data_IF_510879733743
#
_entry.id   IF_510879733743
#
_cell.length_a   1.000
_cell.length_b   1.000
_cell.length_c   1.000
_cell.angle_alpha   90.00
_cell.angle_beta   90.00
_cell.angle_gamma   90.00
#
_symmetry.space_group_name_H-M   'P 1'
#
loop_
_entity.id
_entity.type
_entity.pdbx_description
1 polymer ?
#
# COMPACT_ATOMS: atom_id res chain seq x y z
N UNK A 1 -7.71 16.01 7.97
CA UNK A 1 -6.34 16.33 8.70
C UNK A 1 -7.19 17.04 9.70
N UNK A 2 -7.94 18.52 9.94
CA UNK A 2 -7.73 19.39 10.92
C UNK A 2 -8.82 18.31 11.99
N UNK A 3 -10.05 17.65 11.63
CA UNK A 3 -10.62 16.56 12.61
C UNK A 3 -9.72 15.72 13.29
N UNK A 4 -8.64 14.86 12.76
CA UNK A 4 -7.83 14.27 13.00
C UNK A 4 -6.32 14.75 14.14
N UNK A 5 -6.40 16.38 13.93
CA UNK A 5 -5.49 16.75 15.02
C UNK A 5 -6.37 17.60 15.90
N UNK A 6 -7.74 17.49 15.84
CA UNK A 6 -8.47 17.95 16.77
C UNK A 6 -9.02 16.52 17.86
N UNK A 7 -9.04 15.74 17.48
CA UNK A 7 -9.42 14.48 18.05
C UNK A 7 -8.79 14.03 19.09
N UNK A 8 -9.07 13.82 20.46
CA UNK A 8 -7.75 13.04 21.50
C UNK A 8 -7.16 11.24 21.16
N UNK A 9 -6.30 11.55 21.58
CA UNK A 9 -5.26 10.53 21.20
C UNK A 9 -5.99 8.87 21.81
N UNK A 10 -6.82 9.39 22.79
CA UNK A 10 -7.27 8.14 23.52
C UNK A 10 -8.47 7.79 22.12
N UNK A 11 -9.05 8.24 21.83
CA UNK A 11 -10.07 8.10 21.08
C UNK A 11 -9.76 7.71 19.33
N UNK A 12 -8.30 8.37 18.99
CA UNK A 12 -7.19 7.92 18.16
C UNK A 12 -7.28 6.32 18.06
N UNK A 13 -6.55 5.86 19.36
CA UNK A 13 -6.02 4.65 19.69
C UNK A 13 -7.36 3.44 19.68
N UNK A 14 -8.70 3.97 20.02
CA UNK A 14 -9.67 2.88 20.10
C UNK A 14 -10.03 2.76 18.60
N UNK A 15 -10.09 3.81 17.76
CA UNK A 15 -10.08 3.63 16.23
C UNK A 15 -9.10 3.08 15.85
N UNK A 16 -7.84 3.01 15.93
CA UNK A 16 -7.13 1.91 15.08
C UNK A 16 -7.30 0.44 15.95
N UNK A 17 -7.35 0.08 17.05
CA UNK A 17 -7.74 -1.32 17.98
C UNK A 17 -8.88 -1.52 16.64
N UNK A 18 -10.04 -0.46 17.04
CA UNK A 18 -10.89 -1.50 16.04
C UNK A 18 -11.04 -1.61 14.51
N UNK A 19 -10.24 -0.76 13.92
CA UNK A 19 -9.80 -1.27 12.68
C UNK A 19 -8.68 -2.63 12.34
N UNK A 20 -7.93 -2.64 13.20
CA UNK A 20 -6.84 -3.73 12.97
C UNK A 20 -7.42 -4.66 13.53
N UNK A 21 -8.43 -5.33 14.62
CA UNK A 21 -9.35 -5.69 14.76
C UNK A 21 -10.11 -6.47 13.53
N UNK A 22 -10.54 -5.80 12.69
CA UNK A 22 -11.70 -6.03 11.03
C UNK A 22 -10.48 -5.90 10.69
N UNK A 23 -9.05 -5.84 10.36
CA UNK A 23 -8.12 -6.70 9.23
C UNK A 23 -8.41 -7.87 9.67
N UNK A 24 -7.78 -8.37 10.97
CA UNK A 24 -7.58 -9.34 11.51
C UNK A 24 -8.75 -10.36 11.00
N UNK A 25 -10.17 -9.89 11.78
CA UNK A 25 -11.16 -10.68 11.41
C UNK A 25 -11.30 -11.32 9.48
N UNK A 26 -10.55 -10.36 8.43
CA UNK A 26 -10.72 -10.76 7.68
C UNK A 26 -9.27 -11.07 7.14
N UNK A 27 -9.12 -11.98 7.85
CA UNK A 27 -7.49 -12.66 7.57
C UNK A 27 -6.87 -12.34 7.21
N UNK A 28 -6.45 -10.69 7.23
CA UNK A 28 -5.11 -9.89 7.33
C UNK A 28 -4.02 -10.36 8.62
N UNK A 29 -2.98 -10.81 8.21
CA UNK A 29 -2.09 -11.11 8.95
C UNK A 29 -0.75 -10.21 9.30
N UNK A 30 -0.65 -9.80 8.02
CA UNK A 30 0.56 -8.43 7.77
C UNK A 30 0.20 -7.17 7.51
N UNK A 31 0.17 -6.22 7.99
CA UNK A 31 -0.31 -4.86 7.29
C UNK A 31 0.34 -3.76 7.21
N UNK A 32 0.57 -3.01 6.07
CA UNK A 32 1.80 -2.27 6.00
C UNK A 32 1.31 -0.70 6.15
N UNK A 33 1.33 0.44 6.88
CA UNK A 33 0.55 1.94 7.45
C UNK A 33 1.49 2.64 6.51
N UNK A 34 1.00 3.54 5.96
CA UNK A 34 1.78 5.09 6.23
C UNK A 34 1.12 5.69 6.79
N UNK A 35 2.21 6.28 7.67
CA UNK A 35 1.29 6.63 9.01
C UNK A 35 1.87 8.31 8.68
N UNK A 36 0.95 9.09 9.10
CA UNK A 36 0.89 10.71 9.48
C UNK A 36 0.55 10.62 10.87
N UNK A 37 1.36 11.99 10.95
CA UNK A 37 1.38 12.85 12.20
C UNK A 37 2.89 12.69 12.92
N UNK A 38 3.73 12.54 12.20
CA UNK A 38 5.53 12.60 12.70
C UNK A 38 5.41 11.33 13.51
N UNK A 39 6.19 11.46 14.59
CA UNK A 39 6.67 10.77 15.68
C UNK A 39 5.50 10.20 16.34
N UNK A 40 4.97 11.29 16.72
CA UNK A 40 3.27 10.61 17.78
C UNK A 40 2.82 9.82 17.25
N UNK A 41 2.46 10.31 15.35
CA UNK A 41 1.36 9.26 14.88
C UNK A 41 2.29 8.05 14.78
N UNK A 42 3.45 7.62 14.87
CA UNK A 42 4.71 6.84 14.77
C UNK A 42 3.93 5.56 16.23
N UNK A 43 4.07 6.83 17.11
CA UNK A 43 4.42 6.17 18.39
C UNK A 43 3.11 5.35 19.09
N UNK A 44 2.32 6.23 18.61
CA UNK A 44 0.21 5.83 18.82
C UNK A 44 -0.24 4.53 18.04
N UNK A 45 -0.02 4.33 17.10
CA UNK A 45 -0.30 3.11 16.07
C UNK A 45 0.68 1.69 16.73
N UNK A 46 1.95 2.52 16.88
CA UNK A 46 3.16 1.40 17.45
C UNK A 46 2.25 0.43 18.48
N UNK A 47 1.93 1.33 19.67
CA UNK A 47 0.88 0.70 20.76
C UNK A 47 -0.19 0.06 20.52
N UNK A 48 -0.91 0.51 19.37
CA UNK A 48 -1.88 -0.65 18.92
C UNK A 48 -1.26 -1.61 18.27
N UNK A 49 -0.64 -1.80 17.85
CA UNK A 49 -0.17 -2.97 17.14
C UNK A 49 0.94 -3.69 17.55
N UNK A 50 1.92 -3.54 18.29
CA UNK A 50 1.85 -4.65 19.06
C UNK A 50 1.50 -5.59 20.10
N UNK A 51 0.40 -4.67 20.71
CA UNK A 51 -0.76 -5.47 21.47
C UNK A 51 -1.93 -6.45 21.14
N UNK A 52 -1.02 -6.86 19.44
CA UNK A 52 -2.46 -7.42 18.70
C UNK A 52 -1.90 -8.32 17.67
N UNK A 53 -2.63 -9.74 17.57
CA UNK A 53 -1.68 -10.69 16.67
C UNK A 53 -1.73 -10.25 15.51
N UNK A 54 -1.05 -9.27 14.74
CA UNK A 54 -1.06 -9.03 13.16
C UNK A 54 0.61 -8.55 13.48
N UNK A 55 1.27 -8.49 12.53
CA UNK A 55 2.47 -8.04 11.90
C UNK A 55 2.37 -6.70 10.77
N UNK A 56 2.76 -5.60 12.00
CA UNK A 56 3.22 -3.97 11.41
C UNK A 56 4.05 -3.99 10.53
N UNK A 57 4.45 -3.19 9.74
CA UNK A 57 5.24 -2.58 8.75
C UNK A 57 5.03 -0.96 9.08
N UNK A 58 5.15 -0.27 9.59
CA UNK A 58 4.98 1.27 9.53
C UNK A 58 5.97 1.99 9.20
N UNK A 59 5.42 2.91 8.32
CA UNK A 59 6.19 3.80 7.05
C UNK A 59 6.11 5.15 7.73
N UNK A 60 6.50 5.52 8.60
CA UNK A 60 6.31 6.65 9.26
C UNK A 60 7.18 8.12 7.77
N UNK A 61 6.81 9.08 7.93
CA UNK A 61 6.79 10.86 6.81
C UNK A 61 6.60 11.59 8.08
N UNK A 62 7.90 12.92 7.92
CA UNK A 62 7.36 14.19 8.86
C UNK A 62 6.63 15.24 8.06
N UNK A 63 5.77 15.46 8.44
CA UNK A 63 4.65 16.16 7.68
C UNK A 63 4.98 17.83 7.62
N UNK A 64 5.87 17.89 6.44
CA UNK A 64 6.92 18.82 5.57
C UNK A 64 6.66 18.68 4.19
N UNK A 65 6.19 19.72 3.64
CA UNK A 65 5.49 19.80 2.30
C UNK A 65 6.67 21.09 1.68
N UNK A 66 7.21 20.98 0.67
CA UNK A 66 7.91 21.90 0.23
C UNK A 66 7.02 22.98 -0.95
N UNK A 67 7.18 23.94 -1.03
CA UNK A 67 5.99 24.67 -1.81
C UNK A 67 6.55 24.67 -3.76
N UNK A 68 5.93 24.96 -4.34
CA UNK A 68 6.24 25.12 -5.41
C UNK A 68 7.52 25.39 -6.27
N UNK A 69 7.72 26.48 -5.77
CA UNK A 69 8.62 27.79 -5.50
C UNK A 69 9.82 26.47 -5.32
N UNK A 70 10.24 26.33 -3.79
CA UNK A 70 11.01 25.39 -3.44
C UNK A 70 11.67 24.08 -4.53
N UNK A 71 10.15 23.63 -4.87
CA UNK A 71 10.66 22.37 -5.61
C UNK A 71 11.14 22.93 -6.99
N UNK A 72 11.15 23.81 -7.99
CA UNK A 72 11.12 24.44 -8.96
C UNK A 72 12.92 24.77 -8.75
N UNK A 73 13.23 25.22 -7.53
CA UNK A 73 14.93 25.72 -6.93
C UNK A 73 15.65 24.54 -6.58
N UNK A 74 14.68 23.35 -6.63
CA UNK A 74 15.51 22.14 -6.23
C UNK A 74 16.04 22.41 -4.60
N UNK A 75 15.55 22.79 -3.95
CA UNK A 75 15.97 23.23 -2.12
C UNK A 75 15.83 21.89 -1.43
N UNK A 76 17.29 21.50 -1.04
CA UNK A 76 17.54 20.40 -0.22
C UNK A 76 16.15 20.40 1.30
N UNK A 77 15.94 19.83 1.75
CA UNK A 77 15.81 19.28 3.21
C UNK A 77 16.30 20.27 4.13
N UNK A 78 15.37 20.57 5.27
CA UNK A 78 16.28 21.61 6.39
C UNK A 78 17.02 20.91 7.48
N UNK A 79 17.89 21.31 8.32
CA UNK A 79 18.72 20.61 9.24
C UNK A 79 17.76 20.05 10.82
N UNK A 80 16.73 20.89 10.47
CA UNK A 80 15.37 20.59 11.59
C UNK A 80 14.78 19.30 10.95
N UNK A 81 14.49 19.11 9.83
CA UNK A 81 13.79 18.02 9.43
C UNK A 81 14.31 16.90 9.47
N UNK A 82 15.94 16.91 9.15
CA UNK A 82 16.87 15.96 8.98
C UNK A 82 17.23 15.44 10.58
N UNK A 83 17.09 16.28 11.56
CA UNK A 83 16.70 15.85 12.68
C UNK A 83 15.72 14.97 13.25
N UNK A 84 14.56 15.49 12.89
CA UNK A 84 13.12 14.90 13.37
C UNK A 84 12.90 13.48 12.41
N UNK A 85 13.52 13.57 10.98
CA UNK A 85 13.45 12.38 10.29
C UNK A 85 14.43 10.98 11.23
N UNK A 86 15.19 11.71 11.44
CA UNK A 86 16.22 10.67 12.26
C UNK A 86 15.94 10.03 13.54
N UNK A 87 15.02 10.84 14.21
CA UNK A 87 14.21 10.70 15.14
C UNK A 87 13.02 9.44 14.75
N UNK A 88 11.96 10.00 13.99
CA UNK A 88 11.21 8.97 13.51
C UNK A 88 11.64 7.75 12.98
N UNK A 89 12.74 7.75 12.14
CA UNK A 89 13.07 6.61 11.67
C UNK A 89 13.80 5.55 12.56
N UNK A 90 13.84 5.83 13.34
CA UNK A 90 14.48 4.69 14.86
C UNK A 90 12.81 4.11 15.65
N UNK A 91 12.35 4.63 15.09
CA UNK A 91 10.44 4.30 15.87
C UNK A 91 9.87 3.51 14.76
N UNK A 92 10.61 3.38 13.54
CA UNK A 92 9.61 2.74 12.44
C UNK A 92 10.48 2.44 11.13
N UNK A 93 9.64 1.10 10.71
CA UNK A 93 10.73 0.42 9.42
C UNK A 93 10.79 1.11 8.15
N UNK A 94 10.50 2.03 8.00
CA UNK A 94 10.76 2.83 7.33
C UNK A 94 10.08 4.63 6.24
N UNK A 95 10.51 4.82 5.01
CA UNK A 95 9.59 6.31 4.64
C UNK A 95 8.60 5.66 3.99
N UNK A 96 7.34 6.31 4.23
CA UNK A 96 5.95 6.28 3.43
C UNK A 96 5.35 7.76 2.84
N UNK A 97 6.17 8.20 1.77
CA UNK A 97 5.90 9.20 0.76
C UNK A 97 4.73 9.64 0.67
N UNK A 98 3.80 10.39 0.43
CA UNK A 98 2.62 10.92 -0.04
C UNK A 98 2.63 11.12 -1.74
N UNK A 99 4.08 11.66 -2.14
CA UNK A 99 4.18 11.89 -3.55
C UNK A 99 5.29 12.83 -3.90
N UNK A 100 5.62 12.72 -5.27
CA UNK A 100 6.98 13.70 -5.72
C UNK A 100 6.42 14.50 -5.54
N UNK A 101 5.17 15.38 -5.59
CA UNK A 101 5.08 16.61 -5.86
C UNK A 101 4.85 17.66 -4.51
N UNK A 102 5.14 16.72 -3.82
CA UNK A 102 5.09 17.53 -1.86
C UNK A 102 7.17 18.11 -1.83
N UNK A 103 7.79 16.69 -3.03
CA UNK A 103 9.75 17.32 -2.65
C UNK A 103 10.23 17.70 -3.89
N UNK A 104 11.66 18.08 -3.38
CA UNK A 104 12.23 18.44 -4.39
C UNK A 104 12.72 17.13 -4.83
N UNK A 105 13.88 17.21 -6.03
CA UNK A 105 14.23 16.16 -6.71
C UNK A 105 15.59 15.89 -5.91
N UNK A 106 16.12 17.01 -5.39
CA UNK A 106 16.89 16.82 -4.60
C UNK A 106 17.09 16.04 -3.19
N UNK A 107 15.98 16.70 -2.47
CA UNK A 107 15.00 16.12 -1.16
C UNK A 107 14.54 14.33 -1.58
N UNK A 108 14.52 14.30 -2.19
CA UNK A 108 13.98 12.47 -3.03
C UNK A 108 15.43 12.17 -3.29
N UNK A 109 16.64 12.97 -3.19
CA UNK A 109 17.44 11.90 -3.30
C UNK A 109 18.49 12.04 -2.21
N UNK A 110 18.14 13.16 -1.02
CA UNK A 110 18.84 13.21 0.23
C UNK A 110 17.90 11.63 0.76
N UNK A 111 16.07 11.86 0.76
CA UNK A 111 15.49 10.50 1.44
C UNK A 111 15.84 9.25 1.06
N UNK A 112 16.30 9.23 -0.29
CA UNK A 112 17.43 7.72 -0.72
C UNK A 112 18.22 7.23 0.07
N UNK A 113 19.15 7.48 0.58
CA UNK A 113 19.79 7.31 1.74
C UNK A 113 19.94 6.88 2.69
N UNK A 114 18.16 6.84 2.93
CA UNK A 114 18.23 5.94 4.69
C UNK A 114 18.21 4.40 3.97
N UNK A 115 18.61 3.39 5.02
CA UNK A 115 18.55 2.42 4.43
C UNK A 115 17.51 1.55 5.06
N UNK A 116 16.34 1.57 5.28
CA UNK A 116 15.13 1.79 5.74
C UNK A 116 14.34 1.48 4.32
N UNK A 117 13.20 0.60 4.56
CA UNK A 117 11.91 0.90 3.42
C UNK A 117 11.11 2.03 3.10
N UNK A 118 11.62 2.19 1.81
CA UNK A 118 10.81 3.80 1.15
C UNK A 118 9.96 2.61 0.25
N UNK A 119 8.82 3.93 0.49
CA UNK A 119 7.31 3.82 -0.46
C UNK A 119 7.12 5.02 -0.90
N UNK A 120 6.67 5.30 -1.44
CA UNK A 120 5.77 6.17 -1.97
C UNK A 120 4.52 6.55 -3.24
N UNK A 121 3.24 6.83 -2.92
CA UNK A 121 2.48 7.22 -3.62
C UNK A 121 3.23 7.50 -5.24
N UNK A 122 2.41 7.38 -6.23
CA UNK A 122 2.89 7.92 -7.29
C UNK A 122 1.90 7.62 -8.47
N UNK A 123 1.66 8.47 -9.70
CA UNK A 123 0.69 8.57 -10.49
C UNK A 123 -0.80 8.23 -10.16
N UNK A 124 -1.33 8.73 -8.91
CA UNK A 124 -2.57 8.13 -8.48
C UNK A 124 -3.59 8.73 -9.22
N UNK A 125 -3.69 10.27 -9.37
CA UNK A 125 -4.46 11.19 -9.84
C UNK A 125 -3.97 11.56 -11.82
N UNK A 126 -4.66 11.95 -12.47
CA UNK A 126 -3.79 12.29 -13.81
C UNK A 126 -3.69 13.64 -13.68
N UNK A 127 -4.03 14.33 -12.46
CA UNK A 127 -3.62 16.11 -12.56
C UNK A 127 -2.06 15.82 -11.66
N UNK A 128 -1.70 15.15 -10.42
CA UNK A 128 -0.54 14.80 -9.71
C UNK A 128 0.74 14.30 -10.94
N UNK A 129 0.42 13.52 -12.03
CA UNK A 129 1.35 13.51 -13.75
C UNK A 129 1.37 15.23 -14.06
N UNK A 130 0.15 15.65 -14.15
CA UNK A 130 0.30 17.23 -15.29
C UNK A 130 0.93 17.94 -14.27
N UNK A 131 1.29 18.06 -12.85
CA UNK A 131 1.82 19.21 -11.53
C UNK A 131 2.99 18.97 -12.38
N UNK A 132 3.40 17.81 -11.97
CA UNK A 132 4.81 17.28 -11.88
C UNK A 132 5.83 17.63 -13.15
N UNK A 133 4.96 17.53 -14.26
CA UNK A 133 5.46 17.48 -15.74
C UNK A 133 5.59 19.02 -16.28
N UNK A 134 4.54 19.95 -15.24
CA UNK A 134 4.43 21.50 -15.79
C UNK A 134 6.04 21.84 -14.84
N UNK A 135 5.84 21.84 -13.24
CA UNK A 135 7.17 22.09 -12.44
C UNK A 135 8.31 22.06 -13.05
N UNK A 136 8.59 20.37 -13.22
CA UNK A 136 9.81 19.69 -13.63
C UNK A 136 10.23 19.00 -14.99
N UNK A 137 9.22 19.04 -15.72
CA UNK A 137 9.49 18.42 -17.12
C UNK A 137 9.29 16.55 -17.35
N UNK A 138 9.18 16.34 -15.97
CA UNK A 138 9.40 14.65 -15.33
C UNK A 138 7.82 14.48 -15.42
N UNK A 139 7.56 13.06 -15.18
CA UNK A 139 6.49 12.53 -14.66
C UNK A 139 6.29 12.12 -13.31
N UNK A 140 5.41 12.38 -13.05
CA UNK A 140 6.17 12.10 -11.37
C UNK A 140 6.47 10.71 -11.10
N UNK A 141 6.14 9.67 -11.81
CA UNK A 141 6.74 8.53 -11.71
C UNK A 141 8.21 8.56 -11.68
N UNK A 142 8.70 9.41 -12.65
CA UNK A 142 10.05 9.08 -12.97
C UNK A 142 10.93 9.83 -11.83
N UNK A 143 9.89 10.95 -11.20
CA UNK A 143 10.26 11.57 -9.69
C UNK A 143 11.16 10.74 -8.85
N UNK A 144 9.50 9.90 -8.73
CA UNK A 144 9.28 8.81 -7.28
C UNK A 144 11.18 8.16 -7.44
N UNK A 145 11.35 7.97 -9.06
CA UNK A 145 12.53 6.92 -8.89
C UNK A 145 13.83 7.18 -8.03
N UNK A 146 13.69 8.86 -8.27
CA UNK A 146 14.92 9.56 -7.26
C UNK A 146 15.06 8.57 -5.55
N UNK A 147 13.59 8.65 -5.18
CA UNK A 147 13.78 7.87 -3.65
C UNK A 147 14.61 6.96 -3.89
N UNK A 148 15.12 5.95 -4.96
CA UNK A 148 15.01 4.82 -4.88
C UNK A 148 13.57 3.59 -3.88
N UNK A 149 12.84 3.79 -4.58
CA UNK A 149 11.36 3.09 -4.03
C UNK A 149 11.72 1.74 -3.45
N UNK A 150 11.56 1.19 -2.39
CA UNK A 150 11.04 -0.30 -2.47
C UNK A 150 10.00 -0.83 -3.53
N UNK A 151 9.01 0.09 -3.08
CA UNK A 151 7.50 -0.60 -3.97
C UNK A 151 7.03 1.16 -4.28
N UNK A 152 6.00 1.21 -4.86
CA UNK A 152 5.12 2.54 -5.46
C UNK A 152 3.56 1.94 -4.88
N UNK A 153 2.90 2.80 -4.58
CA UNK A 153 1.16 2.83 -4.80
C UNK A 153 0.68 3.43 -5.52
N UNK A 154 -0.32 3.24 -6.29
CA UNK A 154 -1.58 3.55 -7.23
C UNK A 154 -0.57 3.12 -8.27
N UNK A 155 -0.06 4.00 -9.22
CA UNK A 155 0.21 4.08 -10.52
C UNK A 155 -1.17 4.18 -11.57
N UNK A 156 -1.72 4.73 -11.23
CA UNK A 156 -3.25 4.42 -11.98
C UNK A 156 -2.62 5.29 -13.71
N UNK A 157 -1.95 6.04 -13.79
CA UNK A 157 -2.38 7.31 -14.41
C UNK A 157 -0.19 7.29 -14.86
N UNK A 158 0.37 5.96 -14.83
CA UNK A 158 1.03 6.05 -15.10
C UNK A 158 1.38 5.42 -16.53
N UNK A 159 2.55 6.01 -17.28
CA UNK A 159 3.14 5.45 -18.66
C UNK A 159 3.20 3.72 -19.11
N UNK A 160 3.19 3.39 -20.19
CA UNK A 160 4.15 2.25 -19.88
C UNK A 160 5.75 2.29 -19.88
N UNK A 161 6.03 3.38 -19.72
CA UNK A 161 7.66 3.94 -20.02
C UNK A 161 8.07 4.01 -18.26
N UNK A 162 7.00 4.71 -17.51
CA UNK A 162 6.58 4.33 -16.29
C UNK A 162 6.76 3.07 -15.45
N UNK A 163 6.19 2.61 -16.06
CA UNK A 163 5.99 1.06 -16.00
C UNK A 163 7.02 0.38 -15.73
N UNK A 164 7.76 0.26 -16.94
CA UNK A 164 9.36 -0.24 -17.37
C UNK A 164 9.93 0.18 -16.05
N UNK A 165 9.76 1.22 -15.76
CA UNK A 165 10.57 2.19 -14.89
C UNK A 165 10.77 1.37 -13.66
N UNK A 166 9.04 1.36 -12.95
CA UNK A 166 8.87 0.27 -11.53
C UNK A 166 9.38 -0.95 -11.68
N UNK A 167 9.03 -1.65 -13.16
CA UNK A 167 9.27 -3.00 -12.93
C UNK A 167 10.90 -3.23 -13.00
N UNK A 168 11.39 -2.33 -13.46
CA UNK A 168 13.09 -2.82 -13.37
C UNK A 168 13.74 -2.29 -12.04
N UNK A 169 13.30 -1.28 -11.09
CA UNK A 169 13.67 -0.59 -9.86
C UNK A 169 12.93 -0.69 -8.84
N UNK A 170 11.99 -1.59 -8.41
CA UNK A 170 10.97 -1.69 -7.29
C UNK A 170 10.96 -3.07 -7.18
N UNK A 171 10.74 -3.38 -5.76
CA UNK A 171 10.08 -5.01 -5.90
C UNK A 171 8.83 -5.10 -5.99
N UNK A 172 8.09 -3.67 -6.77
CA UNK A 172 6.66 -4.05 -7.09
C UNK A 172 5.74 -2.47 -6.65
N UNK A 173 4.45 -2.80 -7.07
CA UNK A 173 3.21 -1.78 -6.99
C UNK A 173 2.00 -2.29 -6.14
N UNK A 174 2.02 -1.32 -5.20
CA UNK A 174 0.55 -1.87 -4.54
C UNK A 174 -0.60 -0.89 -5.15
N UNK A 175 -1.94 -1.66 -5.52
CA UNK A 175 -2.70 -0.93 -5.95
C UNK A 175 -4.02 -0.99 -5.28
N UNK A 176 -4.85 -0.03 -5.25
CA UNK A 176 -5.99 0.30 -4.02
C UNK A 176 -7.47 0.59 -4.75
N UNK A 177 -7.81 -0.56 -5.83
CA UNK A 177 -8.71 -0.23 -6.53
C UNK A 177 -10.36 0.83 -6.33
N UNK A 178 -10.38 0.17 -4.95
CA UNK A 178 -11.86 0.36 -4.04
C UNK A 178 -11.59 2.07 -3.86
N UNK A 179 -10.58 2.35 -2.89
CA UNK A 179 -10.28 3.37 -2.65
C UNK A 179 -10.25 4.84 -3.87
N UNK A 180 -9.45 4.00 -4.93
CA UNK A 180 -9.34 4.69 -6.35
C UNK A 180 -10.70 5.16 -7.03
N UNK A 181 -11.94 3.97 -6.41
CA UNK A 181 -12.75 4.25 -7.28
C UNK A 181 -13.90 5.17 -6.06
N UNK A 182 -13.72 5.06 -5.36
CA UNK A 182 -14.31 6.29 -4.06
C UNK A 182 -14.18 7.58 -4.14
N UNK A 183 -13.21 7.84 -4.96
CA UNK A 183 -12.38 9.16 -4.60
C UNK A 183 -12.77 9.79 -6.59
N UNK A 184 -13.28 8.75 -7.33
CA UNK A 184 -13.23 9.23 -8.74
C UNK A 184 -11.40 9.58 -9.21
N UNK A 185 -10.88 8.62 -8.80
CA UNK A 185 -9.47 8.61 -9.37
C UNK A 185 -9.12 7.51 -10.23
N UNK A 186 -9.47 7.04 -10.65
CA UNK A 186 -9.54 5.96 -11.64
C UNK A 186 -9.17 4.48 -11.47
N UNK A 187 -9.30 3.84 -12.22
CA UNK A 187 -9.39 2.68 -11.85
C UNK A 187 -7.77 2.19 -12.88
N UNK A 188 -6.77 1.28 -11.95
CA UNK A 188 -5.23 0.84 -12.51
C UNK A 188 -5.52 -0.16 -13.53
N UNK A 189 -4.81 -0.42 -14.84
CA UNK A 189 -4.83 -1.28 -15.87
C UNK A 189 -3.82 -2.25 -15.60
N UNK A 190 -4.18 -3.10 -14.27
CA UNK A 190 -3.76 -4.27 -14.17
C UNK A 190 -2.98 -5.07 -15.37
N UNK A 191 -3.69 -5.58 -15.96
CA UNK A 191 -3.43 -6.11 -17.23
C UNK A 191 -2.21 -5.67 -17.67
N UNK A 192 -2.26 -4.48 -17.95
CA UNK A 192 -0.93 -3.47 -18.47
C UNK A 192 0.22 -3.82 -17.88
N UNK A 193 -0.22 -3.86 -16.45
CA UNK A 193 1.13 -3.88 -15.27
C UNK A 193 1.61 -5.11 -15.37
N UNK A 194 1.02 -6.34 -15.36
CA UNK A 194 1.06 -7.44 -15.86
C UNK A 194 2.56 -7.75 -16.61
N UNK A 195 1.95 -7.03 -18.02
CA UNK A 195 2.72 -7.32 -19.22
C UNK A 195 3.80 -6.60 -19.10
N UNK A 196 4.08 -5.30 -18.46
CA UNK A 196 4.70 -5.01 -18.42
C UNK A 196 5.83 -5.55 -16.76
N UNK A 197 5.55 -6.21 -16.61
CA UNK A 197 6.18 -7.24 -15.63
C UNK A 197 6.52 -6.85 -14.29
N UNK A 198 5.61 -6.10 -13.76
CA UNK A 198 5.49 -5.54 -12.62
C UNK A 198 5.00 -6.82 -11.20
N UNK A 199 5.67 -6.64 -10.37
CA UNK A 199 4.67 -7.72 -9.36
C UNK A 199 4.13 -6.73 -8.66
N UNK A 200 2.81 -7.25 -8.48
CA UNK A 200 1.27 -6.20 -8.21
C UNK A 200 0.95 -6.72 -7.12
N UNK A 201 0.87 -6.05 -5.94
CA UNK A 201 -0.22 -6.35 -4.92
C UNK A 201 -1.11 -5.56 -4.51
N UNK A 202 -2.64 -5.73 -3.79
CA UNK A 202 -3.54 -4.79 -3.49
C UNK A 202 -3.35 -4.58 -1.79
N UNK A 203 -3.68 -3.22 -1.71
CA UNK A 203 -3.79 -2.24 -0.86
C UNK A 203 -4.98 -2.04 -0.66
N UNK A 204 -5.81 -1.18 0.51
CA UNK A 204 -7.44 -1.26 1.32
C UNK A 204 -6.76 0.28 1.51
N UNK A 205 -6.17 1.12 1.17
CA UNK A 205 -5.83 2.46 0.83
C UNK A 205 -6.87 3.09 2.59
N UNK A 206 -7.02 4.25 2.96
CA UNK A 206 -7.37 4.99 3.80
C UNK A 206 -8.30 4.06 4.59
N UNK A 207 -8.73 3.91 5.58
CA UNK A 207 -10.01 3.27 5.75
C UNK A 207 -10.89 3.85 6.81
N UNK A 208 -10.63 5.47 6.60
CA UNK A 208 -11.92 6.26 6.16
C UNK A 208 -12.97 6.09 5.41
N UNK A 209 -11.95 5.73 3.97
CA UNK A 209 -12.69 5.23 2.95
C UNK A 209 -13.44 4.38 2.49
N UNK A 210 -12.77 3.23 2.72
CA UNK A 210 -13.09 2.02 3.10
C UNK A 210 -12.96 0.96 4.01
N UNK A 211 -13.72 0.12 4.14
CA UNK A 211 -13.12 -1.17 5.39
C UNK A 211 -12.21 -1.66 4.23
N UNK A 212 -11.63 -2.05 5.77
CA UNK A 212 -10.04 -2.79 5.31
C UNK A 212 -10.63 -4.32 5.21
N UNK A 213 -10.21 -5.04 3.54
CA UNK A 213 -11.09 -5.92 3.42
C UNK A 213 -10.99 -6.33 2.00
N UNK A 214 -9.77 -7.53 2.43
CA UNK A 214 -9.09 -8.05 0.94
C UNK A 214 -9.80 -8.66 0.22
N UNK A 215 -11.04 -9.64 0.52
CA UNK A 215 -12.02 -10.07 -0.27
C UNK A 215 -12.65 -9.13 -0.89
N UNK A 216 -13.36 -8.06 -0.77
CA UNK A 216 -13.99 -7.03 -1.61
C UNK A 216 -12.90 -6.56 -2.16
N UNK A 217 -11.44 -6.06 -2.17
CA UNK A 217 -10.77 -5.44 -3.31
C UNK A 217 -10.78 -6.76 -4.15
N UNK A 218 -10.17 -8.16 -3.92
CA UNK A 218 -9.94 -8.86 -5.02
C UNK A 218 -11.71 -8.89 -6.02
N UNK A 219 -12.63 -8.91 -5.48
CA UNK A 219 -13.71 -9.22 -6.37
C UNK A 219 -13.91 -7.91 -6.73
N UNK A 220 -13.77 -6.60 -6.07
CA UNK A 220 -13.58 -5.46 -6.93
C UNK A 220 -13.03 -5.38 -8.15
N UNK A 221 -11.61 -5.55 -7.65
CA UNK A 221 -10.51 -5.28 -8.56
C UNK A 221 -10.69 -5.81 -10.46
N UNK A 222 -11.37 -7.10 -9.68
CA UNK A 222 -11.54 -8.38 -11.13
C UNK A 222 -12.19 -8.07 -11.91
N UNK A 223 -14.22 -7.28 -10.92
CA UNK A 223 -14.85 -7.08 -11.67
C UNK A 223 -14.73 -5.80 -13.12
N UNK A 224 -13.84 -4.99 -12.07
CA UNK A 224 -13.75 -3.63 -12.68
C UNK A 224 -12.69 -3.80 -13.86
N UNK A 225 -11.65 -5.18 -13.51
CA UNK A 225 -10.61 -5.06 -14.89
C UNK A 225 -11.67 -5.69 -16.16
N UNK A 226 -12.75 -6.99 -15.83
CA UNK A 226 -13.33 -7.20 -16.85
C UNK A 226 -14.24 -6.56 -17.47
N UNK A 227 -14.93 -5.61 -17.02
CA UNK A 227 -15.97 -4.69 -17.04
C UNK A 227 -15.63 -3.61 -18.09
N UNK A 228 -14.67 -3.10 -17.48
CA UNK A 228 -13.78 -1.44 -17.79
C UNK A 228 -12.78 -2.27 -19.13
N UNK A 229 -11.78 -2.24 -18.27
CA UNK A 229 -11.01 -2.91 -19.67
C UNK A 229 -10.84 -3.87 -20.67
N UNK A 230 -12.30 -4.60 -19.89
CA UNK A 230 -12.44 -5.73 -20.88
C UNK A 230 -11.28 -6.80 -21.44
N UNK A 231 -10.47 -6.91 -20.40
CA UNK A 231 -9.25 -7.73 -20.40
C UNK A 231 -9.56 -8.86 -19.61
N UNK A 232 -9.20 -9.86 -19.86
CA UNK A 232 -9.59 -10.98 -18.68
C UNK A 232 -8.06 -11.46 -18.27
N UNK A 233 -8.83 -11.33 -17.24
CA UNK A 233 -7.33 -11.88 -15.28
C UNK A 233 -8.07 -13.36 -14.48
N UNK A 234 -6.95 -14.38 -15.02
CA UNK A 234 -7.03 -14.92 -13.79
C UNK A 234 -7.23 -14.69 -12.65
N UNK A 235 -8.32 -15.69 -11.46
CA UNK A 235 -8.40 -14.94 -10.46
C UNK A 235 -7.18 -15.72 -9.13
N UNK A 236 -6.36 -16.90 -10.27
CA UNK A 236 -5.41 -17.14 -9.14
C UNK A 236 -4.35 -15.65 -9.35
N UNK A 237 -4.46 -14.89 -10.14
CA UNK A 237 -3.65 -13.93 -10.43
C UNK A 237 -4.11 -12.70 -9.42
N UNK A 238 -5.03 -12.57 -9.12
CA UNK A 238 -5.85 -11.35 -8.34
C UNK A 238 -5.64 -12.27 -6.50
N UNK A 239 -5.50 -13.37 -6.47
CA UNK A 239 -5.31 -14.30 -5.02
C UNK A 239 -3.50 -13.96 -4.87
N UNK A 240 -2.73 -14.37 -5.70
CA UNK A 240 -1.81 -14.05 -5.26
C UNK A 240 -1.03 -12.34 -5.38
N UNK A 241 -1.95 -11.46 -5.79
CA UNK A 241 -1.62 -9.85 -4.73
C UNK A 241 -2.18 -9.86 -4.22
N UNK A 242 -2.46 -10.96 -3.17
CA UNK A 242 -2.87 -10.62 -1.45
C UNK A 242 -2.11 -11.38 -0.90
N UNK A 243 -1.05 -12.24 -1.69
CA UNK A 243 -0.40 -13.55 -0.70
C UNK A 243 1.05 -13.25 -0.99
N UNK A 244 1.74 -14.59 -1.75
CA UNK A 244 3.06 -14.29 -2.57
C UNK A 244 3.32 -13.06 -2.96
N UNK A 245 2.53 -12.13 -3.88
CA UNK A 245 3.01 -11.09 -4.57
C UNK A 245 3.32 -9.73 -3.31
N UNK A 246 2.62 -9.69 -2.29
CA UNK A 246 2.94 -8.81 -1.08
C UNK A 246 3.70 -9.86 -0.65
N UNK A 247 4.27 -11.00 -0.40
CA UNK A 247 5.38 -11.10 0.42
C UNK A 247 6.94 -10.69 -0.68
N UNK A 248 6.68 -10.96 -1.61
CA UNK A 248 7.65 -10.54 -2.31
C UNK A 248 8.09 -9.31 -2.72
N UNK A 249 6.90 -8.33 -2.89
CA UNK A 249 6.88 -6.92 -2.69
C UNK A 249 8.17 -6.34 -1.29
N UNK A 250 7.26 -6.90 0.09
CA UNK A 250 8.23 -6.28 1.33
C UNK A 250 9.66 -7.43 1.73
N UNK A 251 9.68 -7.86 0.69
CA UNK A 251 11.04 -8.75 0.75
C UNK A 251 11.15 -9.83 1.60
N UNK A 252 9.61 -10.34 2.65
CA UNK A 252 9.81 -11.10 3.47
C UNK A 252 9.36 -12.30 2.96
N UNK A 253 9.22 -13.85 3.72
CA UNK A 253 8.77 -14.92 3.95
C UNK A 253 7.79 -15.38 4.43
N UNK A 254 6.75 -14.50 3.69
CA UNK A 254 5.58 -14.63 4.05
C UNK A 254 4.28 -14.72 2.65
N UNK A 255 3.02 -15.58 2.36
CA UNK A 255 2.07 -15.52 1.69
C UNK A 255 2.01 -16.70 0.91
N UNK A 256 3.07 -17.66 1.65
CA UNK A 256 3.31 -19.06 0.74
C UNK A 256 3.43 -20.16 1.96
N UNK A 257 2.79 -21.07 1.67
CA UNK A 257 2.67 -22.56 2.46
C UNK A 257 3.98 -23.14 2.05
N UNK A 258 5.43 -22.79 2.49
CA UNK A 258 6.83 -23.64 2.14
C UNK A 258 7.64 -23.23 3.31
N UNK A 259 8.81 -24.30 3.41
CA UNK A 259 9.82 -24.18 4.24
C UNK A 259 10.52 -23.43 4.45
N UNK A 260 10.87 -22.99 5.30
CA UNK A 260 11.45 -21.71 6.05
C UNK A 260 10.52 -20.13 5.87
N UNK A 261 9.11 -20.02 5.11
CA UNK A 261 8.41 -19.43 5.06
C UNK A 261 7.92 -18.76 6.72
N UNK A 262 6.98 -18.24 7.33
CA UNK A 262 6.78 -17.97 8.17
C UNK A 262 4.77 -18.72 8.22
N UNK A 263 4.45 -19.46 8.78
CA UNK A 263 3.25 -20.22 8.81
C UNK A 263 1.63 -19.57 9.15
N UNK A 264 2.01 -18.49 8.44
CA UNK A 264 0.62 -17.68 8.15
C UNK A 264 -0.48 -18.04 7.30
N UNK A 265 -1.44 -18.49 7.98
CA UNK A 265 -2.76 -19.12 7.15
C UNK A 265 -4.00 -18.61 7.41
N UNK A 266 -5.00 -18.18 6.03
CA UNK A 266 -6.56 -18.20 6.31
C UNK A 266 -6.94 -19.50 6.46
N UNK A 267 -7.56 -20.35 6.77
CA UNK A 267 -8.26 -21.10 6.61
C UNK A 267 -10.15 -21.04 6.41
N UNK A 268 -10.11 -21.20 5.00
CA UNK A 268 -11.88 -21.39 4.60
C UNK A 268 -12.62 -22.33 4.45
N UNK A 269 -13.84 -21.97 4.87
CA UNK A 269 -14.86 -23.34 5.01
C UNK A 269 -14.99 -24.01 3.51
N UNK A 270 -14.60 -24.93 3.54
CA UNK A 270 -15.11 -25.37 1.70
C UNK A 270 -16.76 -25.76 1.63
N UNK A 271 -17.49 -25.68 2.98
CA UNK A 271 -18.86 -26.14 2.67
C UNK A 271 -19.42 -24.96 2.94
N UNK A 272 -18.96 -23.51 2.64
CA UNK A 272 -19.75 -22.82 3.23
C UNK A 272 -20.67 -22.30 1.88
N UNK A 273 -21.99 -21.62 2.31
CA UNK A 273 -23.26 -21.32 1.29
C UNK A 273 -22.88 -20.76 -0.03
N UNK A 274 -21.90 -19.43 0.39
CA UNK A 274 -21.59 -19.02 -0.90
C UNK A 274 -20.63 -19.89 -1.70
N UNK A 275 -19.31 -20.52 -1.41
CA UNK A 275 -19.05 -21.46 -1.92
C UNK A 275 -18.82 -22.61 -2.56
N UNK A 276 -20.06 -22.71 -2.06
CA UNK A 276 -20.45 -24.30 -2.25
C UNK A 276 -21.48 -24.22 -3.72
N UNK A 277 -21.11 -25.11 -4.84
CA UNK A 277 -20.05 -26.18 -5.66
C UNK A 277 -19.07 -25.16 -6.00
N UNK A 278 -17.59 -25.78 -5.26
CA UNK A 278 -16.77 -25.17 -5.75
C UNK A 278 -16.10 -25.81 -7.26
N UNK A 279 -16.19 -25.22 -8.16
CA UNK A 279 -15.58 -25.64 -9.45
C UNK A 279 -14.02 -25.28 -9.93
N UNK A 280 -13.48 -24.00 -9.23
CA UNK A 280 -12.92 -23.43 -9.10
C UNK A 280 -12.05 -23.05 -8.12
N UNK A 281 -11.36 -23.03 -6.82
CA UNK A 281 -11.00 -22.79 -5.75
C UNK A 281 -10.50 -21.43 -5.74
N UNK A 282 -10.12 -20.74 -6.40
CA UNK A 282 -9.46 -19.43 -7.44
C UNK A 282 -10.43 -18.86 -6.86
N UNK A 283 -11.34 -18.59 -7.83
CA UNK A 283 -12.63 -18.23 -8.34
C UNK A 283 -13.44 -17.94 -7.52
N UNK A 284 -13.80 -19.00 -6.80
CA UNK A 284 -14.42 -19.08 -5.36
C UNK A 284 -14.12 -17.95 -4.33
N UNK A 285 -12.72 -18.15 -4.19
CA UNK A 285 -11.99 -16.88 -3.11
C UNK A 285 -12.32 -16.00 -3.07
N UNK A 286 -11.55 -15.87 -4.91
CA UNK A 286 -11.53 -14.31 -5.13
C UNK A 286 -13.28 -13.51 -5.27
N UNK A 287 -14.44 -14.30 -5.30
CA UNK A 287 -15.53 -13.66 -6.12
C UNK A 287 -16.43 -13.77 -4.65
N UNK A 288 -16.75 -15.19 -3.98
CA UNK A 288 -17.60 -15.75 -3.34
C UNK A 288 -17.38 -15.29 -2.00
N UNK A 289 -16.05 -15.52 -1.43
CA UNK A 289 -15.49 -15.58 -0.08
C UNK A 289 -15.37 -14.30 0.52
N UNK A 290 -16.00 -14.20 1.94
CA UNK A 290 -16.18 -13.33 2.41
C UNK A 290 -15.36 -13.60 4.20
N UNK A 291 -15.68 -13.02 4.91
CA UNK A 291 -15.35 -13.06 6.55
C UNK A 291 -15.98 -14.33 7.42
N UNK A 292 -17.30 -14.16 7.00
CA UNK A 292 -17.90 -15.32 7.68
C UNK A 292 -17.36 -16.62 6.63
N UNK A 293 -16.58 -16.68 5.61
CA UNK A 293 -16.60 -17.83 5.28
C UNK A 293 -15.25 -18.10 5.94
N UNK A 294 -14.63 -17.79 6.79
CA UNK A 294 -13.10 -18.04 7.32
C UNK A 294 -13.70 -18.96 8.46
N UNK A 295 -12.90 -20.12 8.34
CA UNK A 295 -13.25 -20.84 9.82
C UNK A 295 -11.87 -20.47 11.21
N UNK A 296 -10.86 -20.07 10.64
CA UNK A 296 -9.63 -19.97 11.57
C UNK A 296 -8.42 -19.44 10.62
N UNK A 297 -8.07 -18.47 11.58
CA UNK A 297 -6.70 -17.39 11.15
C UNK A 297 -5.83 -17.79 11.78
N UNK A 298 -4.84 -18.48 11.19
CA UNK A 298 -3.43 -18.74 11.91
C UNK A 298 -2.36 -17.82 11.59
N UNK A 299 -1.58 -17.80 12.60
CA UNK A 299 -0.08 -16.88 12.78
C UNK A 299 0.73 -17.29 13.59
N UNK A 300 2.18 -17.40 12.80
CA UNK A 300 3.22 -17.63 13.44
C UNK A 300 3.69 -16.76 14.53
N UNK A 301 3.60 -16.75 15.62
CA UNK A 301 4.58 -16.49 16.38
C UNK A 301 6.20 -16.50 17.07
N UNK A 302 7.06 -15.20 16.22
CA UNK A 302 8.26 -15.55 16.38
C UNK A 302 8.39 -14.49 17.60
#
# INVERSE_FOLDING_TARGET
QKILKETPSKKLEQFMRKTVRSMIKKGTTTLVDFREGDLEGVLLVRKVVDSMPIRSIILGRIEYYQSKNQIKKNTPITESYQKQLDILLKNCEGLGISGANENSDFTLKQLSKTKKIRAIHSAETKESDLISKRITKKTESARCMLLKPNFLVHMTYASKNDLKLAAKNTNGIVVCPRANASLAEGIPDIEEMIKMKCNLAIGTDNVMINSPDLFREMDFLWKVTMGIHKKRIDPKQILKMVTVNAGKLLNKKIGCIKEGYLADGVFIKKQDLDLDPIHNPYASIVHRANENSIKEIGRAHV
#
